data_IF_986444448999
#
_entry.id   IF_986444448999
#
_cell.length_a   1.000
_cell.length_b   1.000
_cell.length_c   1.000
_cell.angle_alpha   90.00
_cell.angle_beta   90.00
_cell.angle_gamma   90.00
#
_symmetry.space_group_name_H-M   'P 1'
#
loop_
_entity.id
_entity.type
_entity.pdbx_description
1 polymer ?
#
# COMPACT_ATOMS: atom_id res chain seq x y z
N UNK A 1 -33.31 -18.81 -20.55
CA UNK A 1 -32.43 -17.85 -20.71
C UNK A 1 -31.14 -18.41 -20.06
N UNK A 2 -31.34 -18.68 -18.79
CA UNK A 2 -29.84 -19.15 -18.28
C UNK A 2 -29.21 -20.53 -18.97
N UNK A 3 -29.94 -21.19 -19.37
CA UNK A 3 -29.38 -22.87 -20.00
C UNK A 3 -28.61 -22.47 -21.29
N UNK A 4 -29.31 -21.42 -22.13
CA UNK A 4 -28.43 -21.57 -23.39
C UNK A 4 -27.14 -20.03 -22.71
N UNK A 5 -26.77 -19.45 -22.11
CA UNK A 5 -25.89 -19.46 -21.08
C UNK A 5 -24.63 -20.35 -20.97
N UNK A 6 -25.18 -21.15 -20.28
CA UNK A 6 -24.20 -22.20 -19.35
C UNK A 6 -24.43 -23.49 -20.36
N UNK A 7 -24.70 -23.80 -21.57
CA UNK A 7 -24.38 -25.04 -22.76
C UNK A 7 -23.58 -24.34 -23.96
N UNK A 8 -23.17 -22.91 -23.81
CA UNK A 8 -22.40 -22.39 -24.90
C UNK A 8 -20.95 -22.58 -24.44
N UNK A 9 -20.55 -22.69 -26.06
CA UNK A 9 -18.56 -22.83 -26.17
C UNK A 9 -18.10 -21.91 -25.12
N UNK A 10 -17.58 -21.68 -23.98
CA UNK A 10 -17.15 -20.13 -23.52
C UNK A 10 -15.83 -20.31 -23.70
N UNK A 11 -15.07 -19.01 -24.46
CA UNK A 11 -14.08 -18.19 -24.80
C UNK A 11 -13.53 -17.67 -23.43
N UNK A 12 -11.88 -17.56 -23.51
CA UNK A 12 -10.84 -16.63 -22.63
C UNK A 12 -11.05 -14.70 -23.32
N UNK A 13 -10.84 -14.18 -23.31
CA UNK A 13 -10.48 -12.96 -22.97
C UNK A 13 -9.37 -12.59 -23.07
N UNK A 14 -8.30 -12.64 -23.92
CA UNK A 14 -6.35 -12.29 -23.77
C UNK A 14 -6.44 -11.03 -25.31
N UNK A 15 -5.61 -10.43 -24.59
CA UNK A 15 -5.13 -8.89 -25.23
C UNK A 15 -5.72 -8.23 -26.07
N UNK A 16 -7.14 -8.18 -25.80
CA UNK A 16 -8.31 -7.24 -26.57
C UNK A 16 -9.09 -8.37 -27.23
N UNK A 17 -9.03 -9.53 -27.45
CA UNK A 17 -9.58 -10.87 -28.34
C UNK A 17 -10.19 -11.93 -27.19
N UNK A 18 -11.50 -12.22 -27.78
CA UNK A 18 -11.84 -13.37 -27.68
C UNK A 18 -11.47 -14.65 -27.55
N UNK A 19 -11.08 -15.46 -27.24
CA UNK A 19 -9.92 -16.85 -27.80
C UNK A 19 -10.75 -18.56 -27.25
N UNK A 20 -10.12 -19.29 -27.48
CA UNK A 20 -10.30 -20.66 -26.92
C UNK A 20 -9.05 -20.76 -25.92
N UNK A 21 -9.35 -20.78 -25.00
CA UNK A 21 -8.00 -21.59 -24.09
C UNK A 21 -7.64 -22.68 -24.25
N UNK A 22 -5.94 -22.57 -23.68
CA UNK A 22 -5.45 -24.22 -24.44
C UNK A 22 -4.92 -24.62 -22.93
N UNK A 23 -5.69 -24.64 -21.73
CA UNK A 23 -5.73 -25.23 -21.01
C UNK A 23 -6.34 -26.38 -20.82
N UNK A 24 -5.61 -27.54 -19.63
CA UNK A 24 -5.74 -28.78 -19.80
C UNK A 24 -7.06 -29.48 -19.00
N UNK A 25 -7.97 -29.63 -20.24
CA UNK A 25 -9.32 -29.91 -19.48
C UNK A 25 -9.98 -29.13 -19.75
N UNK A 26 -11.25 -29.59 -19.42
CA UNK A 26 -12.41 -28.46 -18.88
C UNK A 26 -12.60 -28.20 -17.40
N UNK A 27 -12.34 -27.10 -16.96
CA UNK A 27 -12.42 -26.85 -15.32
C UNK A 27 -13.86 -26.77 -15.15
N UNK A 28 -14.14 -27.49 -14.36
CA UNK A 28 -15.94 -27.69 -13.61
C UNK A 28 -16.08 -26.58 -12.87
N UNK A 29 -17.65 -26.01 -13.44
CA UNK A 29 -18.32 -24.85 -12.44
C UNK A 29 -19.49 -25.63 -11.72
N UNK A 30 -19.11 -25.24 -10.39
CA UNK A 30 -19.95 -26.81 -9.20
C UNK A 30 -20.98 -25.53 -9.06
N UNK A 31 -22.08 -25.30 -8.41
CA UNK A 31 -23.35 -24.88 -7.63
C UNK A 31 -22.62 -24.93 -5.97
N UNK A 32 -22.89 -23.97 -5.68
CA UNK A 32 -22.34 -24.11 -4.36
C UNK A 32 -23.41 -24.20 -3.64
N UNK A 33 -24.66 -24.65 -3.96
CA UNK A 33 -26.36 -24.70 -3.05
C UNK A 33 -26.51 -26.52 -3.07
N UNK A 34 -26.23 -27.01 -4.53
CA UNK A 34 -26.34 -28.14 -5.01
C UNK A 34 -25.37 -29.14 -5.13
N UNK A 35 -23.70 -28.88 -5.12
CA UNK A 35 -23.16 -30.00 -5.72
C UNK A 35 -22.91 -30.37 -7.07
N UNK A 36 -23.84 -30.04 -8.01
CA UNK A 36 -23.81 -30.91 -9.27
C UNK A 36 -23.16 -29.54 -10.13
N UNK A 37 -22.56 -30.48 -11.48
CA UNK A 37 -21.64 -29.30 -12.16
C UNK A 37 -22.78 -28.25 -12.89
N UNK A 38 -22.78 -27.00 -12.78
CA UNK A 38 -23.25 -26.76 -13.74
C UNK A 38 -23.05 -26.13 -14.86
N UNK A 39 -21.45 -26.34 -15.27
CA UNK A 39 -21.07 -26.20 -16.64
C UNK A 39 -19.74 -26.33 -16.47
N UNK A 40 -19.41 -26.48 -17.66
CA UNK A 40 -17.42 -26.67 -18.06
C UNK A 40 -16.96 -25.97 -18.84
N UNK A 41 -15.86 -25.10 -18.25
CA UNK A 41 -15.38 -23.50 -19.17
C UNK A 41 -13.96 -24.40 -19.13
N UNK A 42 -13.28 -24.15 -20.54
CA UNK A 42 -12.02 -23.79 -20.67
C UNK A 42 -11.54 -23.15 -20.52
N UNK A 43 -10.10 -23.05 -19.59
CA UNK A 43 -9.05 -21.89 -18.65
C UNK A 43 -8.23 -21.57 -19.95
N UNK A 44 -7.36 -20.74 -19.27
CA UNK A 44 -5.98 -19.99 -20.46
C UNK A 44 -5.07 -21.09 -19.37
N UNK A 45 -3.87 -21.34 -20.14
CA UNK A 45 -2.71 -21.77 -19.64
C UNK A 45 -1.57 -21.26 -20.01
N UNK A 46 -0.19 -21.38 -19.37
CA UNK A 46 1.02 -20.85 -19.85
C UNK A 46 1.50 -20.52 -21.44
N UNK A 47 0.74 -21.65 -22.64
CA UNK A 47 0.91 -21.31 -23.53
C UNK A 47 -0.29 -20.28 -24.45
N UNK A 48 -0.85 -19.43 -23.52
CA UNK A 48 -1.70 -18.51 -23.83
C UNK A 48 -1.22 -17.09 -23.87
N UNK A 49 -0.21 -17.22 -22.57
CA UNK A 49 0.90 -16.06 -22.39
C UNK A 49 2.00 -16.08 -23.62
N UNK A 50 1.63 -14.82 -24.12
CA UNK A 50 2.96 -14.37 -24.61
C UNK A 50 3.88 -14.08 -23.86
N UNK A 51 5.34 -14.46 -23.91
CA UNK A 51 6.10 -13.99 -22.47
C UNK A 51 6.64 -12.87 -23.08
N UNK A 52 6.75 -13.04 -25.02
CA UNK A 52 7.26 -11.26 -24.97
C UNK A 52 6.68 -10.54 -25.17
N UNK A 53 5.26 -10.42 -25.17
CA UNK A 53 4.26 -9.06 -24.87
C UNK A 53 4.30 -9.12 -23.28
N UNK A 54 4.62 -9.97 -22.35
CA UNK A 54 4.17 -9.88 -21.31
C UNK A 54 5.86 -8.88 -20.94
N UNK A 55 6.72 -9.23 -21.24
CA UNK A 55 7.92 -8.56 -20.91
C UNK A 55 8.19 -7.36 -21.41
N UNK A 56 7.38 -6.84 -22.82
CA UNK A 56 7.31 -5.43 -22.98
C UNK A 56 6.89 -4.56 -22.36
N UNK A 57 5.41 -5.24 -21.74
CA UNK A 57 4.63 -4.55 -20.56
C UNK A 57 5.00 -4.19 -19.67
N UNK A 58 5.77 -5.15 -19.28
CA UNK A 58 6.39 -4.56 -17.63
C UNK A 58 7.63 -3.93 -18.11
N UNK A 59 8.46 -4.26 -18.76
CA UNK A 59 9.57 -3.05 -19.51
C UNK A 59 8.56 -1.40 -19.55
N UNK A 60 7.57 -1.33 -20.64
CA UNK A 60 6.83 -0.31 -20.35
C UNK A 60 6.44 0.64 -20.04
N UNK A 61 5.85 -0.66 -18.51
CA UNK A 61 5.59 -0.03 -17.02
C UNK A 61 6.51 0.33 -16.15
N UNK A 62 7.35 -0.09 -16.23
CA UNK A 62 8.45 0.10 -15.45
C UNK A 62 9.00 1.75 -16.02
N UNK A 63 9.39 1.52 -17.30
CA UNK A 63 9.71 3.30 -17.61
C UNK A 63 8.56 4.16 -17.48
N UNK A 64 7.09 3.92 -17.57
CA UNK A 64 6.17 4.47 -16.98
C UNK A 64 6.33 5.18 -15.58
N UNK A 65 6.60 4.28 -15.04
CA UNK A 65 6.79 4.34 -13.57
C UNK A 65 8.15 5.41 -13.45
N UNK A 66 9.32 4.74 -14.19
CA UNK A 66 10.42 6.16 -14.02
C UNK A 66 10.19 7.49 -14.55
N UNK A 67 9.39 7.77 -15.69
CA UNK A 67 9.07 8.72 -16.19
C UNK A 67 7.77 9.37 -15.14
N UNK A 68 7.39 9.27 -14.34
CA UNK A 68 5.98 9.47 -13.88
C UNK A 68 6.70 10.06 -12.37
N UNK A 69 8.26 9.44 -11.94
CA UNK A 69 8.36 9.24 -10.52
C UNK A 69 8.17 10.43 -9.52
N UNK A 70 8.60 11.53 -10.02
CA UNK A 70 8.18 12.84 -9.20
C UNK A 70 6.74 12.91 -9.05
N UNK A 71 6.01 12.83 -10.11
CA UNK A 71 4.53 13.20 -9.93
C UNK A 71 3.62 11.60 -8.62
N UNK A 72 4.33 10.66 -9.30
CA UNK A 72 4.06 9.13 -8.08
C UNK A 72 4.44 9.19 -6.85
N UNK A 73 5.70 9.97 -6.52
CA UNK A 73 5.52 10.60 -5.43
C UNK A 73 4.77 11.27 -4.86
N UNK A 74 4.21 12.14 -5.38
CA UNK A 74 3.54 13.20 -5.01
C UNK A 74 2.61 12.60 -4.75
N UNK A 75 2.16 11.85 -5.74
CA UNK A 75 0.28 11.02 -5.35
C UNK A 75 0.47 10.19 -4.13
N UNK A 76 1.76 9.29 -3.97
CA UNK A 76 1.69 8.80 -2.81
C UNK A 76 1.26 9.17 -1.74
N UNK A 77 2.49 10.54 -1.43
CA UNK A 77 2.27 11.58 -0.31
C UNK A 77 1.03 11.89 0.08
N UNK A 78 0.30 12.26 -0.73
CA UNK A 78 -0.80 13.29 -1.34
C UNK A 78 -1.86 11.85 -0.52
N UNK A 79 -1.66 10.28 -1.15
CA UNK A 79 -2.88 9.53 -0.30
C UNK A 79 -2.30 8.94 0.82
N UNK A 80 -1.21 8.91 0.86
CA UNK A 80 -0.49 8.20 2.25
C UNK A 80 -0.13 9.26 4.10
N UNK A 81 -0.73 10.48 3.25
CA UNK A 81 -0.63 11.93 4.02
C UNK A 81 1.09 12.81 4.35
N UNK A 82 1.90 12.22 3.60
CA UNK A 82 3.32 12.96 4.05
C UNK A 82 4.06 13.98 3.33
N UNK A 83 3.62 14.99 4.00
CA UNK A 83 3.76 16.33 3.50
C UNK A 83 5.80 16.31 3.46
N UNK A 84 6.18 17.96 2.24
CA UNK A 84 7.41 17.60 2.15
C UNK A 84 8.36 18.69 2.89
N UNK A 85 9.72 18.39 3.60
CA UNK A 85 11.02 18.82 4.45
C UNK A 85 10.72 19.79 5.36
N UNK A 86 9.71 21.02 5.24
CA UNK A 86 10.04 22.11 5.66
C UNK A 86 7.91 22.29 6.25
N UNK A 87 7.01 22.13 5.34
CA UNK A 87 5.84 22.30 5.53
C UNK A 87 5.77 21.15 6.65
N UNK A 88 5.89 19.93 6.57
CA UNK A 88 5.64 19.08 7.35
C UNK A 88 6.00 18.67 9.11
N UNK A 89 6.75 19.19 9.79
CA UNK A 89 6.56 19.93 11.09
C UNK A 89 5.40 21.09 11.71
N UNK A 90 5.75 22.29 10.27
CA UNK A 90 4.70 23.08 10.97
C UNK A 90 3.46 22.78 10.55
N UNK A 91 2.99 21.51 9.70
CA UNK A 91 1.61 21.48 9.66
C UNK A 91 1.23 20.54 10.40
N UNK A 92 2.46 19.55 10.82
CA UNK A 92 2.02 18.20 11.84
C UNK A 92 1.74 18.72 13.42
N UNK A 93 2.80 20.20 13.65
CA UNK A 93 2.57 21.18 15.16
C UNK A 93 0.98 21.64 15.24
N UNK A 94 0.35 21.61 13.67
CA UNK A 94 -1.18 22.19 13.61
C UNK A 94 -2.59 21.42 13.68
N UNK A 95 -2.19 19.83 13.48
CA UNK A 95 -2.96 19.19 13.43
C UNK A 95 -3.67 18.83 14.61
N UNK A 96 -4.92 19.05 14.20
CA UNK A 96 -6.10 18.55 15.77
C UNK A 96 -6.46 17.88 16.17
N UNK A 97 -5.59 16.86 17.36
CA UNK A 97 -6.01 15.54 17.73
C UNK A 97 -7.18 15.48 18.55
N UNK A 98 -7.84 14.69 18.28
CA UNK A 98 -9.28 14.95 19.17
C UNK A 98 -10.52 13.64 18.59
N UNK A 99 -11.29 13.53 19.46
CA UNK A 99 -12.60 11.92 19.04
C UNK A 99 -12.75 12.18 17.28
N UNK A 100 -13.03 10.80 17.26
CA UNK A 100 -13.41 10.68 15.61
C UNK A 100 -15.01 11.41 15.19
N UNK A 101 -15.78 11.79 16.88
CA UNK A 101 -16.72 12.80 16.57
C UNK A 101 -16.47 13.64 16.89
N UNK A 102 -15.59 14.40 16.67
CA UNK A 102 -15.20 15.97 17.28
C UNK A 102 -14.87 16.68 16.05
N UNK A 103 -15.98 18.08 15.45
CA UNK A 103 -15.89 18.62 14.11
C UNK A 103 -14.33 19.39 13.59
N UNK A 104 -13.99 18.66 13.04
CA UNK A 104 -12.46 19.14 12.44
C UNK A 104 -11.67 18.28 13.16
N UNK A 105 -11.19 17.46 14.27
CA UNK A 105 -10.50 16.59 14.11
C UNK A 105 -9.72 15.36 12.97
N UNK A 106 -8.28 15.89 12.92
CA UNK A 106 -7.92 15.05 11.50
C UNK A 106 -6.61 13.94 12.13
N UNK A 107 -6.78 13.75 13.43
CA UNK A 107 -6.23 12.83 14.49
C UNK A 107 -6.82 12.24 15.63
N UNK A 108 -6.86 11.08 15.22
CA UNK A 108 -8.19 10.01 16.15
C UNK A 108 -6.83 9.21 17.02
N UNK A 109 -7.73 8.64 17.93
CA UNK A 109 -6.72 7.42 19.29
C UNK A 109 -6.60 6.53 18.38
N UNK A 110 -5.49 6.03 18.62
CA UNK A 110 -4.95 4.52 18.15
C UNK A 110 -6.36 4.03 18.74
N UNK A 111 -6.71 2.97 17.85
CA UNK A 111 -7.48 1.79 18.32
C UNK A 111 -7.51 0.73 19.08
N UNK A 112 -5.83 0.47 19.52
CA UNK A 112 -5.88 -0.62 21.20
C UNK A 112 -4.56 -0.30 21.35
N UNK A 113 -4.45 -0.78 22.59
CA UNK A 113 -3.85 -0.08 23.72
C UNK A 113 -2.22 -1.03 23.10
N UNK A 114 -2.30 -1.96 22.52
CA UNK A 114 -0.89 -2.57 21.87
C UNK A 114 -0.63 -1.95 21.49
N UNK A 115 -1.17 -1.11 20.42
CA UNK A 115 -0.26 -0.79 18.93
C UNK A 115 -0.38 0.82 19.64
N UNK A 116 -0.96 1.06 20.48
CA UNK A 116 -0.32 2.23 21.00
C UNK A 116 1.47 2.07 22.13
N UNK A 117 1.14 0.96 22.61
CA UNK A 117 2.55 0.68 23.22
C UNK A 117 3.63 0.48 22.23
N UNK A 118 3.21 -0.54 20.98
CA UNK A 118 4.21 -1.11 20.03
C UNK A 118 4.89 0.92 19.57
N UNK A 119 3.53 1.53 19.07
CA UNK A 119 4.45 3.29 18.74
C UNK A 119 5.10 3.65 19.74
N UNK A 120 4.50 3.79 20.69
CA UNK A 120 5.84 4.37 21.77
C UNK A 120 6.80 3.74 21.74
N UNK A 121 6.92 2.26 21.81
CA UNK A 121 8.33 2.08 22.03
C UNK A 121 9.19 2.08 20.92
N UNK A 122 8.92 2.23 20.03
CA UNK A 122 9.29 2.36 18.70
C UNK A 122 9.87 3.82 18.45
N UNK A 123 9.38 4.89 19.20
CA UNK A 123 9.51 6.14 19.17
C UNK A 123 10.69 6.05 20.39
N UNK A 124 10.81 5.72 21.56
CA UNK A 124 11.81 5.64 22.71
C UNK A 124 12.74 5.09 22.00
N UNK A 125 12.81 3.88 21.44
CA UNK A 125 13.89 3.35 20.73
C UNK A 125 14.72 4.12 19.61
N UNK A 126 13.97 4.64 18.75
CA UNK A 126 14.38 5.80 18.04
C UNK A 126 15.33 6.82 18.62
N UNK A 127 15.22 7.45 19.92
CA UNK A 127 15.24 8.70 20.51
C UNK A 127 16.57 8.41 21.18
N UNK A 128 16.33 7.07 22.00
CA UNK A 128 17.63 6.14 22.29
C UNK A 128 18.57 5.50 21.42
N UNK A 129 18.71 5.84 20.24
CA UNK A 129 19.41 5.21 19.29
C UNK A 129 20.41 6.42 18.59
N UNK A 130 19.56 7.54 19.02
CA UNK A 130 20.22 9.09 18.67
C UNK A 130 19.17 9.65 17.50
N UNK A 131 18.51 9.69 16.88
CA UNK A 131 17.65 9.64 16.11
C UNK A 131 16.75 11.13 16.25
N UNK A 132 17.05 12.31 15.13
CA UNK A 132 16.53 13.80 15.29
C UNK A 132 14.93 13.52 15.18
N UNK A 133 14.63 13.56 16.61
CA UNK A 133 13.27 13.99 16.60
C UNK A 133 12.73 15.38 16.52
N UNK A 134 11.76 15.77 15.47
CA UNK A 134 11.43 17.34 15.24
C UNK A 134 10.33 17.64 15.39
N UNK A 135 9.57 16.43 16.12
CA UNK A 135 8.26 16.68 16.79
C UNK A 135 7.48 15.47 17.71
N UNK A 136 6.73 16.01 18.24
CA UNK A 136 5.47 14.65 19.09
C UNK A 136 6.15 13.79 20.04
N UNK A 137 6.57 12.05 19.89
CA UNK A 137 7.39 11.28 20.14
C UNK A 137 6.54 11.55 21.77
N UNK A 138 5.29 11.30 22.13
CA UNK A 138 4.60 10.82 23.71
C UNK A 138 3.31 11.19 23.73
N UNK A 139 2.68 10.63 24.61
CA UNK A 139 1.41 10.74 24.70
C UNK A 139 0.88 12.10 24.68
N UNK A 140 -0.01 12.60 23.59
CA UNK A 140 -0.90 13.98 23.59
C UNK A 140 -1.95 14.43 25.47
N UNK A 141 -2.30 13.49 25.66
CA UNK A 141 -4.03 13.14 26.65
C UNK A 141 -4.09 12.06 26.80
N UNK A 142 -4.53 11.94 27.88
CA UNK A 142 -5.97 10.71 28.46
C UNK A 142 -6.20 9.73 27.48
N UNK A 143 -6.00 8.36 27.59
CA UNK A 143 -6.17 7.34 26.22
C UNK A 143 -5.28 7.50 25.78
N UNK A 144 -5.60 6.94 24.11
CA UNK A 144 -4.75 6.27 23.63
C UNK A 144 -4.17 7.36 22.33
N UNK A 145 -3.87 8.83 22.31
CA UNK A 145 -3.42 9.62 21.81
C UNK A 145 -2.40 9.92 21.35
N UNK A 146 -1.84 9.34 20.73
CA UNK A 146 -0.10 9.89 20.45
C UNK A 146 0.13 11.10 19.33
N UNK A 147 1.31 11.64 20.24
CA UNK A 147 1.59 12.91 19.56
C UNK A 147 1.29 12.60 17.77
N UNK A 148 1.65 13.18 16.83
CA UNK A 148 2.40 13.00 15.79
C UNK A 148 3.87 13.26 15.45
N UNK A 149 4.35 12.49 15.12
CA UNK A 149 5.76 12.61 15.37
C UNK A 149 6.93 12.07 13.99
N UNK A 150 7.81 13.15 13.81
CA UNK A 150 8.39 13.35 12.77
C UNK A 150 10.20 13.15 13.32
N UNK A 151 10.65 11.76 12.69
CA UNK A 151 11.97 11.62 12.54
C UNK A 151 12.75 11.99 11.02
N UNK A 152 13.90 12.94 11.52
CA UNK A 152 14.69 13.01 10.62
C UNK A 152 15.94 12.42 10.26
N UNK A 153 16.37 12.03 8.90
CA UNK A 153 17.73 11.40 8.56
C UNK A 153 17.78 9.52 8.97
N UNK A 154 16.24 9.41 9.06
CA UNK A 154 16.33 7.74 9.40
C UNK A 154 17.17 7.11 9.05
N UNK A 155 17.77 5.98 9.39
CA UNK A 155 19.13 5.16 8.81
C UNK A 155 18.82 3.86 8.01
N UNK A 156 18.68 3.68 6.80
CA UNK A 156 17.86 2.74 6.28
C UNK A 156 17.78 0.90 6.81
N UNK A 157 18.83 0.80 7.74
CA UNK A 157 18.69 -0.39 8.23
C UNK A 157 17.94 -0.21 9.54
N UNK A 158 17.92 1.50 9.98
CA UNK A 158 17.34 1.29 11.43
C UNK A 158 15.61 0.90 11.13
N UNK A 159 14.76 0.06 12.82
CA UNK A 159 14.00 -0.42 12.30
C UNK A 159 12.76 0.30 11.93
N UNK A 160 12.39 1.35 12.24
CA UNK A 160 11.76 2.18 12.37
C UNK A 160 11.48 2.81 10.64
N UNK A 161 12.38 2.71 9.82
CA UNK A 161 12.76 3.06 8.28
C UNK A 161 11.40 1.76 7.48
N UNK A 162 11.39 0.74 7.98
CA UNK A 162 10.78 -0.43 7.39
C UNK A 162 9.75 -0.64 7.82
N UNK A 163 9.38 -0.37 9.35
CA UNK A 163 7.99 -0.22 10.21
C UNK A 163 7.20 1.18 9.72
N UNK A 164 5.84 1.24 9.34
CA UNK A 164 5.11 2.42 9.47
C UNK A 164 4.01 1.97 10.17
N UNK A 165 4.02 2.91 11.41
CA UNK A 165 3.00 2.78 11.85
C UNK A 165 2.61 3.76 11.51
N UNK A 166 0.69 3.27 11.39
CA UNK A 166 -0.47 4.20 10.93
C UNK A 166 -0.35 5.83 11.05
N UNK A 167 0.78 6.16 12.67
CA UNK A 167 0.45 7.61 12.87
C UNK A 167 2.23 8.52 13.36
N UNK A 168 2.78 7.74 12.43
CA UNK A 168 4.74 8.24 12.69
C UNK A 168 4.75 8.40 11.21
N UNK A 169 5.37 9.71 10.80
CA UNK A 169 5.26 10.22 8.89
C UNK A 169 7.08 10.35 9.38
N UNK A 170 7.59 9.75 8.77
CA UNK A 170 9.12 9.14 8.69
C UNK A 170 9.33 10.23 7.65
N UNK A 171 10.11 11.04 7.69
CA UNK A 171 10.66 11.59 6.34
C UNK A 171 11.96 11.72 5.94
N UNK A 172 12.56 11.07 4.70
CA UNK A 172 13.85 11.02 4.33
C UNK A 172 14.17 12.82 3.75
N UNK A 173 14.95 13.59 4.51
CA UNK A 173 15.52 14.54 4.28
C UNK A 173 17.24 14.45 3.94
N UNK A 174 17.08 13.05 3.58
CA UNK A 174 18.65 13.10 2.72
C UNK A 174 19.33 13.88 1.75
N UNK A 175 20.21 15.06 2.60
CA UNK A 175 20.16 16.31 2.16
C UNK A 175 21.56 15.89 0.70
N UNK A 176 21.64 14.75 -0.01
CA UNK A 176 22.40 14.43 -1.13
C UNK A 176 21.81 13.42 -1.88
N UNK A 177 21.11 12.20 -1.88
CA UNK A 177 20.34 11.02 -2.09
C UNK A 177 19.29 10.81 -3.31
N UNK A 178 19.27 10.52 -4.37
CA UNK A 178 18.77 10.04 -5.60
C UNK A 178 17.69 9.28 -4.39
N UNK A 179 16.12 9.42 -4.48
CA UNK A 179 15.07 9.20 -4.16
C UNK A 179 14.62 7.11 -4.74
N UNK A 180 15.23 6.23 -4.29
CA UNK A 180 15.40 4.88 -4.46
C UNK A 180 13.99 4.48 -3.86
N UNK A 181 12.88 3.91 -5.08
CA UNK A 181 11.78 2.92 -4.54
C UNK A 181 12.21 1.97 -4.59
N UNK A 182 12.32 0.83 -3.68
CA UNK A 182 12.60 -0.22 -3.30
C UNK A 182 11.25 -1.09 -3.09
N UNK A 183 11.11 -2.28 -4.73
CA UNK A 183 10.15 -3.11 -4.47
C UNK A 183 11.14 -4.31 -3.86
N UNK A 184 10.02 -4.76 -3.20
CA UNK A 184 10.19 -6.05 -2.71
C UNK A 184 10.35 -7.50 -3.81
N UNK A 185 11.65 -7.92 -3.85
CA UNK A 185 11.43 -8.95 -4.40
C UNK A 185 11.11 -10.52 -3.64
#
# INVERSE_FOLDING_TARGET
MCEALLEREHTIFLAGEWRHGHGAGPLEVIDPGTGAVLSRLRHGSAADVDKSARATYLRDFARGLEARRDYLVGVQMHSNGKPRAEAPVAKTRALRIGSPVEEGTEIGPITTSAQCHKVLWMVEEAKSDGLDCLTGGAIDRDGQFVKPTIFRDVPRDHMIWHTVPFMTVFEEINRNSPITLKYNQ
#
